data_IF_649397871320
#
_entry.id   IF_649397871320
#
_cell.length_a   1.000
_cell.length_b   1.000
_cell.length_c   1.000
_cell.angle_alpha   90.00
_cell.angle_beta   90.00
_cell.angle_gamma   90.00
#
_symmetry.space_group_name_H-M   'P 1'
#
loop_
_entity.id
_entity.type
_entity.pdbx_description
1 polymer ?
#
# COMPACT_ATOMS: atom_id res chain seq x y z
N UNK A 1 -22.92 23.85 -29.48
CA UNK A 1 -21.93 22.40 -28.42
C UNK A 1 -20.41 22.98 -28.32
N UNK A 2 -19.85 22.84 -26.96
CA UNK A 2 -18.68 22.83 -26.54
C UNK A 2 -18.22 21.51 -27.26
N UNK A 3 -17.75 21.05 -28.13
CA UNK A 3 -16.71 19.47 -27.94
C UNK A 3 -15.75 19.53 -26.83
N UNK A 4 -16.40 19.33 -25.69
CA UNK A 4 -15.28 18.80 -24.77
C UNK A 4 -14.19 18.10 -25.50
N UNK A 5 -13.36 18.54 -25.91
CA UNK A 5 -11.85 17.35 -26.21
C UNK A 5 -12.15 16.59 -25.02
N UNK A 6 -12.14 14.62 -25.74
CA UNK A 6 -11.98 13.23 -24.94
C UNK A 6 -11.00 13.34 -23.85
N UNK A 7 -10.13 13.35 -24.58
CA UNK A 7 -9.18 14.32 -23.05
C UNK A 7 -9.42 15.03 -21.85
N UNK A 8 -10.43 16.14 -22.24
CA UNK A 8 -10.87 16.45 -21.44
C UNK A 8 -11.95 15.96 -20.09
N UNK A 9 -12.95 14.90 -20.91
CA UNK A 9 -13.41 14.23 -20.28
C UNK A 9 -12.72 12.91 -19.68
N UNK A 10 -12.10 12.23 -20.26
CA UNK A 10 -11.17 11.23 -19.31
C UNK A 10 -10.65 12.02 -18.39
N UNK A 11 -9.69 13.25 -18.48
CA UNK A 11 -8.89 14.00 -17.15
C UNK A 11 -10.59 14.26 -16.04
N UNK A 12 -11.58 14.40 -16.22
CA UNK A 12 -12.66 14.68 -15.57
C UNK A 12 -13.07 13.30 -14.52
N UNK A 13 -13.22 12.00 -15.34
CA UNK A 13 -13.45 11.02 -15.21
C UNK A 13 -12.52 10.12 -14.40
N UNK A 14 -11.02 10.50 -14.62
CA UNK A 14 -9.80 9.54 -13.56
C UNK A 14 -10.07 11.24 -12.12
N UNK A 15 -10.65 12.48 -12.21
CA UNK A 15 -10.43 12.63 -11.19
C UNK A 15 -11.87 12.35 -10.30
N UNK A 16 -13.12 12.31 -10.63
CA UNK A 16 -13.99 11.61 -10.11
C UNK A 16 -13.85 10.60 -9.76
N UNK A 17 -13.07 9.68 -10.26
CA UNK A 17 -12.81 8.04 -9.40
C UNK A 17 -11.48 8.28 -8.58
N UNK A 18 -10.44 9.17 -8.64
CA UNK A 18 -9.94 9.53 -7.66
C UNK A 18 -10.18 9.86 -6.21
N UNK A 19 -11.18 11.30 -6.49
CA UNK A 19 -12.14 11.89 -5.21
C UNK A 19 -13.13 10.30 -4.48
N UNK A 20 -13.76 9.88 -5.67
CA UNK A 20 -14.46 8.30 -5.09
C UNK A 20 -13.63 7.06 -3.74
N UNK A 21 -12.44 7.13 -4.41
CA UNK A 21 -11.40 5.97 -4.20
C UNK A 21 -10.67 6.72 -3.02
N UNK A 22 -10.38 8.26 -3.01
CA UNK A 22 -10.16 8.54 -1.54
C UNK A 22 -11.25 8.54 -0.60
N UNK A 23 -12.40 9.33 -0.95
CA UNK A 23 -13.91 8.65 -0.02
C UNK A 23 -13.89 7.69 1.02
N UNK A 24 -13.35 6.68 0.45
CA UNK A 24 -13.86 5.19 0.47
C UNK A 24 -12.85 4.61 1.49
N UNK A 25 -11.01 5.13 1.20
CA UNK A 25 -10.30 4.96 1.75
C UNK A 25 -10.20 5.76 3.16
N UNK A 26 -10.50 6.93 2.96
CA UNK A 26 -10.82 8.05 3.96
C UNK A 26 -11.34 7.71 5.25
N UNK A 27 -13.11 6.34 4.69
CA UNK A 27 -13.88 6.13 5.40
C UNK A 27 -13.31 4.56 6.31
N UNK A 28 -12.35 4.16 6.00
CA UNK A 28 -11.60 2.88 6.89
C UNK A 28 -10.40 3.87 7.25
N UNK A 29 -10.12 4.93 7.15
CA UNK A 29 -8.99 5.89 7.51
C UNK A 29 -7.61 5.43 7.05
N UNK A 30 -7.59 5.41 6.24
CA UNK A 30 -6.30 5.00 4.89
C UNK A 30 -6.25 5.60 3.72
N UNK A 31 -5.04 6.12 3.12
CA UNK A 31 -4.61 7.00 2.06
C UNK A 31 -4.75 6.13 1.04
N UNK A 32 -4.54 7.25 -0.08
CA UNK A 32 -4.22 6.12 -1.16
C UNK A 32 -2.52 5.67 -1.10
N UNK A 33 -1.91 5.65 -0.45
CA UNK A 33 -0.44 5.40 -0.47
C UNK A 33 -0.41 3.84 0.16
N UNK A 34 -1.32 4.05 1.58
CA UNK A 34 -1.45 2.65 2.28
C UNK A 34 -2.25 1.78 0.85
N UNK A 35 -3.32 2.35 0.09
CA UNK A 35 -3.49 1.16 -0.85
C UNK A 35 -2.82 0.75 -2.20
N UNK A 36 -1.90 1.55 -2.05
CA UNK A 36 -1.01 1.15 -2.94
C UNK A 36 0.22 0.26 -2.25
N UNK A 37 0.23 0.38 -1.35
CA UNK A 37 1.15 -0.64 -0.49
C UNK A 37 0.64 -2.44 -0.35
N UNK A 38 -0.45 -2.09 -0.02
CA UNK A 38 -1.61 -2.97 0.28
C UNK A 38 -1.43 -3.81 -1.24
N UNK A 39 -1.87 -3.25 -2.56
CA UNK A 39 -1.75 -3.47 -3.69
C UNK A 39 -0.51 -4.32 -4.21
N UNK A 40 0.48 -3.35 -3.45
CA UNK A 40 2.09 -4.32 -3.85
C UNK A 40 2.77 -5.71 -3.66
N UNK A 41 1.82 -5.47 -1.83
CA UNK A 41 2.07 -6.77 -0.79
C UNK A 41 1.29 -8.07 -1.90
N UNK A 42 0.16 -7.70 -2.15
CA UNK A 42 -0.92 -8.79 -3.31
C UNK A 42 -0.21 -8.92 -4.07
N UNK A 43 0.36 -8.40 -4.73
CA UNK A 43 1.41 -8.66 -6.32
C UNK A 43 2.46 -9.26 -6.02
N UNK A 44 3.33 -9.18 -4.96
CA UNK A 44 4.85 -10.10 -3.76
C UNK A 44 4.00 -9.86 -2.94
N UNK A 45 3.25 -11.39 -2.17
CA UNK A 45 3.83 -11.99 -1.06
C UNK A 45 5.07 -12.21 -0.79
N UNK A 46 5.28 -12.15 0.69
CA UNK A 46 6.56 -12.32 0.74
C UNK A 46 7.66 -11.22 0.73
N UNK A 47 7.52 -10.02 0.32
CA UNK A 47 8.06 -9.07 0.11
C UNK A 47 9.24 -7.80 0.86
N UNK A 48 10.30 -7.76 0.94
CA UNK A 48 10.79 -7.02 2.35
C UNK A 48 10.30 -5.41 2.25
N UNK A 49 10.40 -4.74 2.95
CA UNK A 49 9.90 -3.51 3.29
C UNK A 49 10.58 -2.69 2.68
N UNK A 50 12.23 -3.05 2.28
CA UNK A 50 13.19 -2.35 1.68
C UNK A 50 12.67 -2.12 0.07
N UNK A 51 12.40 -3.30 -0.69
CA UNK A 51 11.43 -3.80 -1.88
C UNK A 51 9.88 -2.68 -2.31
N UNK A 52 9.08 -2.47 -1.48
CA UNK A 52 8.01 -2.29 -1.47
C UNK A 52 8.07 -0.63 -1.28
N UNK A 53 9.13 -0.14 -0.82
CA UNK A 53 9.97 1.18 -0.22
C UNK A 53 10.62 1.85 -1.70
N UNK A 54 10.75 1.26 -1.93
CA UNK A 54 12.31 1.55 -3.41
C UNK A 54 10.99 1.18 -4.25
N UNK A 55 10.23 0.76 -4.71
CA UNK A 55 9.32 0.45 -5.76
C UNK A 55 8.29 1.47 -5.42
N UNK A 56 8.01 2.35 -4.58
CA UNK A 56 6.89 3.20 -4.12
C UNK A 56 7.82 4.31 -4.08
N UNK A 57 8.64 5.00 -4.22
CA UNK A 57 9.43 5.98 -3.74
C UNK A 57 9.29 6.64 -2.36
N UNK A 58 9.56 5.77 -1.23
CA UNK A 58 9.08 5.96 -0.12
C UNK A 58 10.91 6.60 0.40
N UNK A 59 10.70 6.84 1.42
CA UNK A 59 12.30 7.31 2.19
C UNK A 59 11.70 6.65 3.61
N UNK A 60 12.91 6.00 3.73
CA UNK A 60 12.86 4.65 4.74
C UNK A 60 11.85 4.62 6.52
N UNK A 61 12.24 6.08 6.58
CA UNK A 61 11.54 6.39 8.13
C UNK A 61 9.79 6.62 7.84
N UNK A 62 9.10 7.00 6.84
CA UNK A 62 8.08 6.96 6.42
C UNK A 62 7.36 5.75 5.90
N UNK A 63 8.14 5.10 5.24
CA UNK A 63 7.52 3.78 4.95
C UNK A 63 7.39 2.63 6.51
N UNK A 64 8.28 3.17 7.46
CA UNK A 64 8.09 1.99 8.66
C UNK A 64 6.99 2.69 9.05
N UNK A 65 6.32 3.56 9.59
CA UNK A 65 5.29 4.43 9.84
C UNK A 65 3.94 3.68 9.10
N UNK A 66 4.01 3.60 7.95
CA UNK A 66 3.01 2.85 7.14
C UNK A 66 2.75 1.40 7.72
N UNK A 67 4.39 0.54 7.26
CA UNK A 67 3.90 -1.16 7.79
C UNK A 67 3.58 -1.04 9.20
N UNK A 68 3.82 0.02 10.18
CA UNK A 68 3.23 -0.25 11.81
C UNK A 68 1.86 -0.03 11.62
N UNK A 69 1.28 0.97 10.92
CA UNK A 69 -0.12 1.65 10.75
C UNK A 69 -0.93 0.36 10.61
N UNK A 70 -0.33 -0.04 9.24
CA UNK A 70 -1.18 -1.52 8.59
C UNK A 70 -1.04 -2.81 9.24
N UNK A 71 -0.32 -3.13 9.99
CA UNK A 71 -0.18 -4.28 10.99
C UNK A 71 -0.61 -4.08 12.12
N UNK A 72 -0.69 -2.56 12.82
CA UNK A 72 -1.72 -2.33 14.05
C UNK A 72 -3.36 -2.56 13.67
N UNK A 73 -3.79 -2.29 12.64
CA UNK A 73 -5.10 -2.44 11.85
C UNK A 73 -5.68 -4.25 10.98
N UNK A 74 -4.41 -4.51 11.05
CA UNK A 74 -4.26 -6.31 11.39
C UNK A 74 -4.45 -6.75 9.64
N UNK A 75 -4.17 -5.85 8.75
CA UNK A 75 -4.47 -5.62 7.29
C UNK A 75 -2.93 -6.66 6.58
N UNK A 76 -1.45 -6.47 7.11
CA UNK A 76 -0.41 -6.78 6.86
C UNK A 76 0.15 -8.02 7.98
N UNK A 77 0.72 -8.71 7.64
CA UNK A 77 1.56 -9.30 9.08
C UNK A 77 2.96 -9.46 8.61
N UNK A 78 4.68 -9.27 9.54
CA UNK A 78 5.62 -9.62 9.62
C UNK A 78 5.83 -10.77 9.85
N UNK A 79 6.21 -11.66 9.24
CA UNK A 79 7.01 -12.83 8.99
C UNK A 79 8.45 -12.89 8.91
N UNK A 80 9.13 -13.98 10.12
CA UNK A 80 10.49 -13.45 9.74
C UNK A 80 10.89 -14.73 8.99
N UNK A 81 11.93 -14.43 8.00
CA UNK A 81 12.70 -14.85 6.44
C UNK A 81 13.29 -16.14 7.07
N UNK A 82 12.41 -17.19 6.67
CA UNK A 82 12.47 -18.55 7.11
C UNK A 82 14.07 -18.75 6.61
N UNK A 83 14.63 -17.99 5.74
CA UNK A 83 16.27 -18.24 5.32
C UNK A 83 17.28 -17.24 6.05
N UNK A 84 16.63 -16.73 7.16
CA UNK A 84 17.71 -15.91 7.52
C UNK A 84 17.24 -16.00 9.25
N UNK A 85 17.26 -16.83 9.44
CA UNK A 85 16.73 -17.13 11.24
C UNK A 85 17.28 -16.52 12.32
N UNK A 86 18.18 -15.32 12.18
CA UNK A 86 19.24 -14.62 13.37
C UNK A 86 19.20 -13.12 13.36
N UNK A 87 18.61 -12.47 12.16
CA UNK A 87 18.82 -10.97 12.64
C UNK A 87 17.42 -10.33 12.57
N UNK A 88 16.79 -9.89 14.00
CA UNK A 88 16.08 -9.05 14.67
C UNK A 88 15.82 -7.78 13.86
N UNK A 89 16.68 -7.62 12.59
CA UNK A 89 16.67 -6.19 12.02
C UNK A 89 15.51 -6.35 10.99
N UNK A 90 14.49 -5.40 11.81
CA UNK A 90 12.84 -5.22 11.07
C UNK A 90 12.90 -4.93 9.59
N UNK A 91 14.04 -4.94 8.72
CA UNK A 91 13.81 -4.58 7.49
C UNK A 91 13.86 -6.22 6.68
N UNK A 92 14.41 -7.24 7.28
CA UNK A 92 14.02 -8.35 6.83
C UNK A 92 13.33 -9.44 6.63
N UNK A 93 12.19 -8.73 7.13
CA UNK A 93 10.48 -8.89 7.46
C UNK A 93 9.80 -9.26 6.02
N UNK A 94 9.81 -10.60 5.77
CA UNK A 94 8.66 -10.73 5.00
C UNK A 94 6.94 -9.99 5.27
N UNK A 95 6.41 -9.24 3.98
CA UNK A 95 5.14 -9.14 4.55
C UNK A 95 4.32 -9.88 3.84
N UNK A 96 2.64 -9.79 4.34
CA UNK A 96 1.75 -10.81 3.59
C UNK A 96 0.87 -9.51 4.31
N UNK A 97 -0.03 -10.17 3.08
CA UNK A 97 -1.58 -9.99 3.42
C UNK A 97 -2.13 -10.82 4.28
N UNK A 98 -3.02 -9.65 5.67
CA UNK A 98 -4.08 -10.54 6.15
C UNK A 98 -4.84 -10.74 5.65
N UNK A 99 -5.82 -11.76 4.98
CA UNK A 99 -7.25 -11.63 4.73
C UNK A 99 -7.73 -11.52 6.27
N UNK A 100 -8.46 -10.65 6.57
CA UNK A 100 -9.46 -10.60 7.43
C UNK A 100 -10.17 -11.83 7.35
N UNK A 101 -10.05 -13.20 7.37
CA UNK A 101 -11.05 -14.24 8.22
C UNK A 101 -12.19 -13.84 8.56
N UNK A 102 -13.27 -13.60 7.60
CA UNK A 102 -14.77 -13.47 8.43
C UNK A 102 -15.86 -14.45 8.03
#
# INVERSE_FOLDING_TARGET
>A
MLKRPLANLLYHIGKLENLLINQRLASINLRMTHAHVLRYIQKHPGCIQKEVADYLFYQPASFTNVVKLLEKRKMIERRADPNNGLKKNYSYFQLELRFLDK
#
